data_IF_142606803297
#
_entry.id   IF_142606803297
#
_cell.length_a   1.000
_cell.length_b   1.000
_cell.length_c   1.000
_cell.angle_alpha   90.00
_cell.angle_beta   90.00
_cell.angle_gamma   90.00
#
_symmetry.space_group_name_H-M   'P 1'
#
loop_
_entity.id
_entity.type
_entity.pdbx_description
1 polymer ?
#
# COMPACT_ATOMS: atom_id res chain seq x y z
N UNK A 1 -9.91 -6.67 4.28
CA UNK A 1 -9.80 -6.54 2.86
C UNK A 1 -8.25 -7.29 2.63
N UNK A 2 -7.38 -7.23 3.33
CA UNK A 2 -6.29 -8.39 2.60
C UNK A 2 -6.24 -9.20 3.27
N UNK A 3 -5.76 -10.57 2.07
CA UNK A 3 -5.51 -11.79 2.45
C UNK A 3 -4.02 -12.52 1.87
N UNK A 4 -4.16 -13.63 1.94
CA UNK A 4 -3.02 -14.53 1.54
C UNK A 4 -3.06 -14.31 0.03
N UNK A 5 -1.57 -14.42 -0.39
CA UNK A 5 -1.34 -14.28 -1.85
C UNK A 5 -1.84 -13.30 -2.74
N UNK A 6 -2.52 -12.23 -1.94
CA UNK A 6 -2.99 -10.73 -2.87
C UNK A 6 -1.34 -9.73 -3.13
N UNK A 7 -1.52 -9.44 -4.43
CA UNK A 7 -0.87 -7.95 -4.74
C UNK A 7 -1.54 -6.98 -3.85
N UNK A 8 -1.01 -6.07 -3.48
CA UNK A 8 -1.37 -4.57 -2.72
C UNK A 8 -0.49 -3.90 -3.00
N UNK A 9 -1.06 -2.54 -4.07
CA UNK A 9 -0.67 -1.12 -3.92
C UNK A 9 -0.81 -0.05 -2.78
N UNK A 10 0.41 0.52 -2.53
CA UNK A 10 0.47 1.51 -1.58
C UNK A 10 0.79 2.64 -1.90
N UNK A 11 -0.58 3.85 -1.69
CA UNK A 11 -0.60 4.83 -1.93
C UNK A 11 1.00 5.57 -1.05
N UNK A 12 0.44 7.15 -1.35
CA UNK A 12 2.02 8.24 -0.15
C UNK A 12 1.36 9.01 0.73
N UNK A 13 2.38 9.14 1.71
CA UNK A 13 1.19 10.49 2.48
C UNK A 13 1.34 9.19 4.18
N UNK A 14 0.89 10.55 5.20
CA UNK A 14 0.87 10.23 6.50
C UNK A 14 0.12 9.46 6.97
N UNK A 15 -1.36 8.90 6.07
CA UNK A 15 -2.49 8.10 6.47
C UNK A 15 -2.10 6.61 5.49
N UNK A 16 -1.50 6.60 4.27
CA UNK A 16 -0.62 5.49 3.95
C UNK A 16 0.18 4.89 4.79
N UNK A 17 1.37 5.99 5.94
CA UNK A 17 2.27 4.91 6.43
C UNK A 17 1.56 4.35 7.58
N UNK A 18 0.47 4.75 8.26
CA UNK A 18 -0.19 4.11 9.27
C UNK A 18 -0.84 2.10 8.80
N UNK A 19 -1.33 2.45 6.93
CA UNK A 19 -1.30 0.88 6.66
C UNK A 19 -0.40 0.07 6.44
N UNK A 20 0.63 0.47 5.94
CA UNK A 20 1.87 0.26 5.70
C UNK A 20 2.38 -0.83 7.40
N UNK A 21 2.37 -0.01 8.32
CA UNK A 21 2.89 -0.24 9.40
C UNK A 21 1.91 -1.53 9.83
N UNK A 22 0.68 -1.43 9.52
CA UNK A 22 -0.87 -2.41 10.04
C UNK A 22 -0.37 -3.14 9.18
N UNK A 23 -0.18 -3.39 7.79
CA UNK A 23 0.28 -4.18 6.72
C UNK A 23 1.39 -5.60 7.23
N UNK A 24 1.81 -4.42 7.66
CA UNK A 24 3.12 -5.28 8.38
C UNK A 24 3.24 -6.29 9.42
N UNK A 25 2.52 -5.37 10.11
CA UNK A 25 2.08 -6.11 11.55
C UNK A 25 0.94 -7.39 11.07
N UNK A 26 0.30 -7.01 10.15
CA UNK A 26 -0.50 -8.60 9.92
C UNK A 26 -0.09 -9.61 9.00
N UNK A 27 0.98 -8.91 8.31
CA UNK A 27 1.73 -9.87 7.39
C UNK A 27 2.35 -11.04 8.62
N UNK A 28 3.24 -10.60 9.22
CA UNK A 28 3.80 -11.28 10.22
C UNK A 28 2.81 -12.01 11.13
N UNK A 29 1.90 -11.59 11.64
CA UNK A 29 0.92 -12.40 12.80
C UNK A 29 0.45 -13.40 12.22
N UNK A 30 -0.36 -13.39 10.82
CA UNK A 30 -0.65 -13.98 10.07
C UNK A 30 -0.08 -14.82 9.19
N UNK A 31 1.96 -14.62 9.19
CA UNK A 31 2.38 -15.06 8.20
C UNK A 31 1.89 -15.60 6.58
N UNK A 32 1.25 -14.19 6.17
CA UNK A 32 0.80 -13.84 4.99
C UNK A 32 1.92 -14.09 4.02
N UNK A 33 1.45 -14.60 2.94
CA UNK A 33 2.68 -14.33 1.96
C UNK A 33 2.31 -13.02 0.64
N UNK A 34 2.07 -11.80 1.00
CA UNK A 34 1.65 -10.64 0.10
C UNK A 34 2.89 -10.21 -0.35
N UNK A 35 2.46 -9.48 -1.72
CA UNK A 35 3.58 -9.32 -3.20
C UNK A 35 2.91 -7.39 -3.31
N UNK A 36 4.04 -6.39 -2.67
CA UNK A 36 3.58 -5.30 -2.36
C UNK A 36 4.14 -4.64 -3.43
N UNK A 37 3.56 -3.18 -4.06
CA UNK A 37 3.61 -2.36 -4.91
C UNK A 37 3.77 -1.03 -4.49
N UNK A 38 4.78 0.02 -4.58
CA UNK A 38 4.14 1.38 -4.09
C UNK A 38 4.36 2.63 -5.37
N UNK A 39 3.60 3.41 -4.96
CA UNK A 39 3.45 4.61 -5.60
C UNK A 39 4.76 5.85 -5.35
N UNK A 40 5.50 5.44 -4.11
CA UNK A 40 6.76 6.44 -4.90
C UNK A 40 7.55 5.80 -3.29
N UNK A 41 9.04 6.14 -3.58
CA UNK A 41 10.20 5.68 -3.01
C UNK A 41 10.06 6.04 -1.09
N UNK A 42 9.02 7.03 -0.75
CA UNK A 42 8.71 7.06 0.91
C UNK A 42 8.40 5.91 1.31
N UNK A 43 7.13 5.44 0.92
CA UNK A 43 5.97 4.46 0.76
C UNK A 43 7.13 2.96 1.33
N UNK A 44 7.87 2.85 0.06
CA UNK A 44 8.51 1.70 -0.38
C UNK A 44 10.18 1.57 1.01
N UNK A 45 9.98 2.72 1.09
CA UNK A 45 11.51 2.31 2.26
C UNK A 45 10.94 2.25 3.60
N UNK A 46 9.80 2.88 3.88
CA UNK A 46 8.97 2.83 5.16
C UNK A 46 8.26 1.28 5.29
N UNK A 47 7.87 1.12 4.02
CA UNK A 47 7.68 -0.78 3.86
C UNK A 47 9.13 -1.84 4.08
N UNK A 48 9.69 -1.12 3.54
CA UNK A 48 11.43 -1.84 3.85
C UNK A 48 11.75 -2.30 5.12
N UNK A 49 11.58 -1.14 5.68
CA UNK A 49 11.87 -1.02 7.30
C UNK A 49 10.92 -1.82 8.14
N UNK A 50 10.10 -1.66 7.64
CA UNK A 50 8.76 -2.74 8.11
C UNK A 50 8.94 -3.79 7.55
N UNK A 51 9.70 -5.06 7.54
CA UNK A 51 9.62 -5.93 6.38
C UNK A 51 8.90 -6.47 5.71
N UNK A 52 8.15 -5.37 4.66
CA UNK A 52 7.49 -5.59 3.42
C UNK A 52 8.74 -6.12 2.31
N UNK A 53 8.10 -7.21 1.65
CA UNK A 53 8.64 -7.37 0.23
C UNK A 53 7.84 -6.80 -0.68
N UNK A 54 8.58 -5.88 -1.38
CA UNK A 54 7.80 -5.24 -2.42
C UNK A 54 8.60 -5.63 -3.67
N UNK A 55 8.00 -5.79 -4.67
CA UNK A 55 8.13 -5.95 -5.84
C UNK A 55 7.84 -4.75 -7.08
N UNK A 56 8.80 -4.85 -8.43
CA UNK A 56 8.03 -3.55 -9.30
C UNK A 56 6.83 -3.27 -10.06
N UNK A 57 5.79 -2.55 -9.74
CA UNK A 57 4.98 -2.32 -11.18
C UNK A 57 5.23 -3.48 -12.14
N UNK A 58 6.02 -3.07 -12.86
CA UNK A 58 6.70 -3.63 -14.15
C UNK A 58 6.37 -5.35 -14.26
N UNK A 59 6.26 -6.21 -12.60
CA UNK A 59 6.41 -7.41 -12.71
C UNK A 59 5.05 -7.60 -12.53
N UNK A 60 4.18 -7.14 -12.20
CA UNK A 60 2.85 -7.65 -12.04
C UNK A 60 1.75 -7.07 -13.20
N UNK A 61 0.74 -8.25 -13.97
CA UNK A 61 -0.38 -7.48 -14.75
C UNK A 61 -1.67 -6.99 -14.06
N UNK A 62 -1.58 -7.16 -12.45
CA UNK A 62 -2.88 -6.30 -11.85
C UNK A 62 -2.81 -6.39 -10.43
N UNK A 63 -3.52 -5.83 -9.47
CA UNK A 63 -3.62 -5.19 -8.26
C UNK A 63 -4.61 -5.42 -7.45
N UNK A 64 -4.64 -6.39 -6.57
CA UNK A 64 -5.74 -6.86 -6.27
C UNK A 64 -6.70 -5.60 -5.45
N UNK A 65 -5.43 -5.08 -4.62
CA UNK A 65 -6.29 -4.26 -3.62
C UNK A 65 -5.11 -2.93 -3.52
N UNK A 66 -5.94 -1.60 -3.72
CA UNK A 66 -5.20 -0.46 -3.71
C UNK A 66 -5.49 0.88 -2.96
N UNK A 67 -4.41 0.77 -1.99
CA UNK A 67 -4.97 2.18 -1.09
C UNK A 67 -4.06 3.15 -0.34
N UNK A 68 -4.81 4.27 -0.47
CA UNK A 68 -4.04 5.50 -0.74
C UNK A 68 -4.90 6.43 0.10
N UNK A 69 -3.95 7.46 0.48
CA UNK A 69 -4.81 8.49 1.02
C UNK A 69 -5.53 9.79 -0.16
N UNK A 70 -6.55 10.93 0.49
CA UNK A 70 -6.88 11.61 -0.43
C UNK A 70 -6.96 13.21 -0.03
N UNK A 71 -6.53 14.20 -0.43
CA UNK A 71 -6.34 15.30 0.00
C UNK A 71 -7.99 15.55 -0.27
N UNK A 72 -8.72 15.85 -0.59
CA UNK A 72 -10.49 16.16 -0.33
C UNK A 72 -10.91 14.75 -1.27
N UNK A 73 -12.49 14.62 -0.69
CA UNK A 73 -13.13 13.64 -1.18
C UNK A 73 -14.91 14.03 -1.65
N UNK A 74 -15.31 14.42 -2.92
CA UNK A 74 -16.66 14.60 -2.83
C UNK A 74 -17.78 13.70 -2.24
N UNK A 75 -19.46 14.13 -2.40
CA UNK A 75 -19.89 12.90 -2.64
C UNK A 75 -20.18 11.68 -3.92
N UNK A 76 -19.69 12.65 -4.25
CA UNK A 76 -19.73 11.60 -5.99
C UNK A 76 -18.16 10.51 -5.69
N UNK A 77 -17.77 10.64 -4.33
CA UNK A 77 -16.16 9.92 -4.98
C UNK A 77 -15.17 10.64 -6.11
N UNK A 78 -15.40 11.39 -6.25
CA UNK A 78 -14.08 12.22 -7.28
C UNK A 78 -13.28 12.84 -6.16
N UNK A 79 -11.87 12.52 -6.14
CA UNK A 79 -10.64 12.74 -5.27
C UNK A 79 -9.85 13.54 -5.59
N UNK A 80 -9.17 14.31 -4.69
CA UNK A 80 -8.02 15.41 -5.17
C UNK A 80 -6.75 14.71 -4.18
N UNK A 81 -5.92 14.51 -5.28
CA UNK A 81 -4.34 13.61 -4.88
C UNK A 81 -2.85 14.67 -5.21
N UNK A 82 -2.19 14.64 -4.40
CA UNK A 82 -0.98 15.32 -5.06
C UNK A 82 -0.24 16.30 -3.90
N UNK A 83 -0.57 16.47 -2.71
CA UNK A 83 -0.33 17.49 -1.57
C UNK A 83 1.06 16.77 -1.30
N UNK A 84 1.08 15.83 -1.32
CA UNK A 84 2.41 14.74 -0.25
C UNK A 84 3.09 14.85 -2.10
#
# INVERSE_FOLDING_TARGET
YVKDKMIVGLGTGTTANYFIDALAKKIKSEKLTISVVASSTVSQERGNQAGINYISIDQVESIDLYVDGADEITEGLVLLKGRG
#
